data_IF_980805238466
#
_entry.id   IF_980805238466
#
_cell.length_a   1.000
_cell.length_b   1.000
_cell.length_c   1.000
_cell.angle_alpha   90.00
_cell.angle_beta   90.00
_cell.angle_gamma   90.00
#
_symmetry.space_group_name_H-M   'P 1'
#
loop_
_entity.id
_entity.type
_entity.pdbx_description
1 polymer ?
#
# COMPACT_ATOMS: atom_id res chain seq x y z
N UNK A 1 15.11 -14.94 -26.68
CA UNK A 1 14.36 -13.43 -26.67
C UNK A 1 15.33 -12.81 -25.94
N UNK A 2 16.38 -11.84 -25.76
CA UNK A 2 17.09 -11.73 -24.95
C UNK A 2 16.61 -10.26 -24.18
N UNK A 3 16.69 -11.22 -22.64
CA UNK A 3 15.97 -10.11 -21.94
C UNK A 3 16.85 -9.58 -20.38
N UNK A 4 17.62 -9.90 -20.64
CA UNK A 4 19.24 -9.47 -19.83
C UNK A 4 19.30 -8.03 -20.54
N UNK A 5 19.57 -6.86 -20.08
CA UNK A 5 19.94 -5.51 -21.02
C UNK A 5 21.31 -5.57 -20.12
N UNK A 6 22.50 -5.44 -21.05
CA UNK A 6 24.39 -4.66 -20.76
C UNK A 6 23.97 -3.21 -20.19
N UNK A 7 24.26 -3.13 -19.13
CA UNK A 7 24.88 -2.01 -19.17
C UNK A 7 26.16 -0.75 -20.01
N UNK A 8 26.06 -0.17 -20.65
CA UNK A 8 27.08 0.67 -21.39
C UNK A 8 27.30 1.62 -21.02
N UNK A 9 29.12 1.69 -21.03
CA UNK A 9 30.11 2.69 -20.43
C UNK A 9 30.70 2.35 -19.23
N UNK A 10 31.31 3.35 -18.46
CA UNK A 10 31.84 3.27 -17.10
C UNK A 10 30.63 2.53 -15.76
N UNK A 11 30.96 2.30 -15.18
CA UNK A 11 30.04 2.38 -14.24
C UNK A 11 29.75 3.40 -12.90
N UNK A 12 28.79 3.21 -12.93
CA UNK A 12 28.11 4.51 -11.88
C UNK A 12 28.23 4.78 -10.68
N UNK A 13 29.64 3.89 -9.94
CA UNK A 13 30.39 3.03 -8.92
C UNK A 13 30.13 2.11 -8.56
N UNK A 14 30.64 1.35 -7.26
CA UNK A 14 30.20 0.32 -6.72
C UNK A 14 29.44 -0.18 -7.05
N UNK A 15 29.51 -1.66 -6.75
CA UNK A 15 28.26 -2.41 -6.99
C UNK A 15 27.37 -2.65 -5.37
N UNK A 16 26.28 -2.74 -5.52
CA UNK A 16 26.10 -2.79 -4.31
C UNK A 16 25.89 -4.04 -3.62
N UNK A 17 26.50 -4.32 -2.48
CA UNK A 17 26.51 -5.41 -1.58
C UNK A 17 25.20 -6.23 -1.24
N UNK A 18 24.52 -5.29 -0.67
CA UNK A 18 23.16 -5.54 -0.82
C UNK A 18 21.93 -5.31 -1.23
N UNK A 19 20.45 -5.77 -1.36
CA UNK A 19 19.84 -5.19 -2.23
C UNK A 19 19.13 -4.46 -1.69
N UNK A 20 18.72 -3.06 -2.37
CA UNK A 20 18.00 -2.08 -1.96
C UNK A 20 16.33 -2.63 -1.44
N UNK A 21 15.63 -1.65 0.02
CA UNK A 21 14.47 -2.59 0.24
C UNK A 21 13.36 -2.01 -0.94
N UNK A 22 12.46 -3.01 -1.28
CA UNK A 22 11.31 -2.27 -2.57
C UNK A 22 10.84 -1.44 -1.79
N UNK A 23 10.61 -1.22 -0.27
CA UNK A 23 9.29 -0.59 0.27
C UNK A 23 9.92 1.12 0.43
N UNK A 24 11.72 0.88 0.40
CA UNK A 24 11.85 2.34 1.09
C UNK A 24 11.18 3.47 -0.42
N UNK A 25 10.81 4.18 0.32
CA UNK A 25 10.21 5.72 -0.72
C UNK A 25 11.48 6.36 -0.56
N UNK A 26 12.62 6.11 -0.65
CA UNK A 26 13.87 7.31 -1.70
C UNK A 26 14.01 6.76 -2.90
N UNK A 27 14.65 7.45 -3.26
CA UNK A 27 15.05 7.17 -4.89
C UNK A 27 16.00 6.23 -4.97
N UNK A 28 15.92 5.87 -6.28
CA UNK A 28 16.56 4.97 -6.79
C UNK A 28 18.37 4.80 -6.61
N UNK A 29 19.09 3.94 -6.40
CA UNK A 29 20.81 4.35 -6.15
C UNK A 29 20.90 4.68 -7.72
N UNK A 30 22.41 4.89 -8.08
CA UNK A 30 22.76 5.12 -8.89
C UNK A 30 22.74 3.73 -9.93
N UNK A 31 22.72 2.77 -9.38
CA UNK A 31 22.67 1.38 -11.04
C UNK A 31 21.08 1.47 -11.29
N UNK A 32 20.56 1.67 -10.14
CA UNK A 32 18.49 1.26 -10.49
C UNK A 32 18.13 3.08 -11.25
N UNK A 33 18.78 3.90 -11.14
CA UNK A 33 18.57 5.19 -11.78
C UNK A 33 19.02 4.91 -13.40
N UNK A 34 20.01 4.51 -13.45
CA UNK A 34 20.63 4.53 -15.06
C UNK A 34 20.08 3.57 -15.60
N UNK A 35 19.51 2.18 -15.04
CA UNK A 35 18.74 1.82 -16.00
C UNK A 35 17.67 1.62 -15.91
N UNK A 36 16.87 2.28 -15.08
CA UNK A 36 15.43 2.92 -15.38
C UNK A 36 15.65 4.14 -16.47
N UNK A 37 16.22 4.61 -16.66
CA UNK A 37 16.34 5.95 -17.61
C UNK A 37 16.87 5.21 -18.84
N UNK A 38 17.40 4.15 -18.96
CA UNK A 38 18.19 3.17 -20.04
C UNK A 38 16.98 2.68 -20.64
N UNK A 39 15.36 2.51 -19.76
CA UNK A 39 14.03 1.67 -20.04
C UNK A 39 13.63 2.98 -20.50
N UNK A 40 13.32 3.74 -19.62
CA UNK A 40 12.62 4.72 -20.23
C UNK A 40 13.14 5.60 -21.59
N UNK A 41 14.27 5.30 -22.05
CA UNK A 41 14.67 5.65 -23.45
C UNK A 41 14.04 5.37 -24.21
N UNK A 42 14.10 3.52 -23.81
CA UNK A 42 13.45 3.01 -25.11
C UNK A 42 12.03 3.24 -25.17
N UNK A 43 11.29 3.46 -24.18
CA UNK A 43 10.13 3.22 -24.04
C UNK A 43 9.79 4.45 -25.01
N UNK A 44 10.33 5.89 -25.08
CA UNK A 44 10.26 7.04 -25.75
C UNK A 44 10.33 6.74 -26.87
N UNK A 45 11.11 6.05 -27.77
CA UNK A 45 11.67 5.34 -28.67
C UNK A 45 10.46 4.78 -29.92
N UNK A 46 10.29 4.09 -28.79
CA UNK A 46 9.05 3.22 -29.45
C UNK A 46 7.29 3.39 -29.70
N UNK A 47 7.25 3.76 -31.01
CA UNK A 47 5.73 4.41 -30.80
C UNK A 47 4.92 4.02 -30.91
N UNK A 48 5.06 2.61 -30.84
CA UNK A 48 3.65 1.65 -30.30
C UNK A 48 3.94 1.37 -28.82
N UNK A 49 3.94 1.87 -28.12
CA UNK A 49 4.09 1.64 -26.27
C UNK A 49 4.04 3.24 -25.88
N UNK A 50 4.42 3.90 -27.32
CA UNK A 50 4.11 5.35 -27.14
C UNK A 50 1.99 5.68 -26.94
N UNK A 51 1.60 5.49 -28.15
CA UNK A 51 0.51 5.30 -28.63
C UNK A 51 -0.19 4.51 -27.64
N UNK A 52 -0.15 3.45 -27.04
CA UNK A 52 -0.46 2.53 -25.67
C UNK A 52 -0.47 3.04 -24.36
N UNK A 53 0.83 3.61 -24.35
CA UNK A 53 0.43 4.53 -22.72
C UNK A 53 0.43 5.80 -22.69
N UNK A 54 -0.06 6.68 -23.56
CA UNK A 54 -0.38 7.77 -23.12
C UNK A 54 -1.99 8.15 -23.46
N UNK A 55 -2.52 6.99 -24.06
CA UNK A 55 -4.53 7.07 -24.08
C UNK A 55 -4.64 7.26 -22.37
N UNK A 56 -5.88 7.11 -22.16
CA UNK A 56 -6.70 7.88 -21.10
C UNK A 56 -6.56 6.48 -20.40
N UNK A 57 -5.81 6.03 -19.06
CA UNK A 57 -5.76 5.25 -18.20
C UNK A 57 -4.51 4.23 -18.93
N UNK A 58 -3.90 4.59 -19.60
CA UNK A 58 -2.96 3.84 -20.19
C UNK A 58 -1.42 3.59 -19.76
N UNK A 59 -1.10 4.68 -18.46
CA UNK A 59 0.24 4.28 -18.34
C UNK A 59 0.16 3.70 -17.42
N UNK A 60 1.49 2.85 -16.72
CA UNK A 60 1.61 1.91 -15.98
C UNK A 60 2.90 1.73 -15.43
N UNK A 61 2.51 0.78 -14.04
CA UNK A 61 4.45 0.65 -13.29
C UNK A 61 5.17 0.04 -14.07
N UNK A 62 6.39 0.86 -14.74
CA UNK A 62 7.25 -0.16 -14.86
C UNK A 62 8.67 -0.44 -13.46
N UNK A 63 8.78 -1.07 -14.19
CA UNK A 63 10.30 -1.87 -13.34
C UNK A 63 11.76 -2.43 -13.88
N UNK A 64 13.04 -2.18 -12.97
CA UNK A 64 14.32 -2.41 -13.22
C UNK A 64 14.43 -3.23 -12.04
N UNK A 65 15.53 -4.25 -12.51
CA UNK A 65 15.94 -4.77 -11.54
C UNK A 65 17.63 -4.70 -12.47
N UNK A 66 18.35 -4.25 -11.50
CA UNK A 66 19.67 -4.77 -11.64
C UNK A 66 20.58 -5.98 -11.34
N UNK A 67 20.88 -6.87 -11.95
CA UNK A 67 21.52 -7.93 -11.55
C UNK A 67 22.96 -8.16 -11.96
N UNK A 68 23.72 -9.14 -11.27
CA UNK A 68 24.68 -9.91 -11.77
C UNK A 68 24.57 -11.00 -11.94
N UNK A 69 25.47 -11.66 -13.24
CA UNK A 69 25.10 -12.73 -13.77
C UNK A 69 26.46 -13.49 -13.16
N UNK A 70 26.49 -14.85 -13.28
CA UNK A 70 27.33 -15.97 -12.22
C UNK A 70 29.03 -15.78 -13.04
N UNK A 71 28.93 -14.99 -14.29
CA UNK A 71 30.15 -14.85 -14.79
C UNK A 71 30.80 -13.50 -15.03
N UNK A 72 30.03 -12.67 -13.71
CA UNK A 72 30.50 -11.71 -13.88
C UNK A 72 29.90 -9.95 -14.15
N UNK A 73 28.83 -10.49 -15.29
CA UNK A 73 28.46 -9.22 -16.40
C UNK A 73 27.31 -8.93 -15.36
N UNK A 74 26.98 -7.62 -15.51
CA UNK A 74 26.16 -6.93 -15.35
C UNK A 74 25.21 -6.44 -15.84
N UNK A 75 23.70 -6.35 -15.62
CA UNK A 75 22.53 -5.94 -16.96
C UNK A 75 21.92 -5.29 -15.69
N UNK A 76 20.61 -5.30 -16.68
CA UNK A 76 19.16 -5.07 -16.19
C UNK A 76 18.11 -5.77 -16.24
N UNK A 77 17.43 -6.44 -16.00
CA UNK A 77 15.93 -6.88 -16.45
C UNK A 77 15.35 -5.83 -16.51
N UNK A 78 13.82 -5.57 -17.02
CA UNK A 78 12.57 -4.73 -17.32
C UNK A 78 11.57 -5.51 -16.83
N UNK A 79 10.28 -4.81 -16.34
CA UNK A 79 8.98 -5.76 -15.94
C UNK A 79 7.85 -4.35 -16.34
N UNK A 80 6.66 -4.41 -16.35
CA UNK A 80 5.47 -3.75 -16.41
C UNK A 80 4.30 -4.10 -15.26
N UNK A 81 3.77 -3.56 -14.77
CA UNK A 81 2.54 -3.99 -14.23
C UNK A 81 1.85 -4.79 -15.14
N UNK A 82 0.77 -5.85 -14.70
CA UNK A 82 -0.23 -6.43 -15.55
C UNK A 82 -0.04 -6.51 -17.17
N UNK A 83 -0.83 -6.83 -17.92
CA UNK A 83 -0.13 -6.07 -19.60
C UNK A 83 0.13 -5.16 -19.63
N UNK A 84 0.67 -5.20 -21.26
CA UNK A 84 0.87 -3.77 -22.01
C UNK A 84 0.49 -4.36 -23.43
N UNK A 85 -0.44 -3.47 -23.88
CA UNK A 85 -0.83 -3.36 -24.99
C UNK A 85 -1.77 -4.56 -25.23
N UNK A 86 -2.58 -4.73 -24.28
CA UNK A 86 -3.28 -6.32 -24.41
C UNK A 86 -2.12 -7.54 -23.89
N UNK A 87 -0.93 -7.51 -24.11
CA UNK A 87 -0.45 -8.70 -23.81
C UNK A 87 0.66 -9.16 -22.52
N UNK A 88 0.45 -10.17 -22.13
CA UNK A 88 1.61 -10.50 -21.04
C UNK A 88 2.61 -10.55 -20.75
N UNK A 89 2.84 -11.04 -22.50
CA UNK A 89 4.64 -11.17 -23.05
C UNK A 89 5.35 -10.09 -24.02
N UNK A 90 6.01 -9.41 -23.97
CA UNK A 90 6.65 -8.24 -24.23
C UNK A 90 7.92 -8.48 -25.01
N UNK A 91 8.52 -8.15 -25.85
CA UNK A 91 10.11 -8.54 -25.92
C UNK A 91 10.59 -7.60 -25.11
N UNK A 92 11.98 -8.29 -24.77
CA UNK A 92 12.81 -7.38 -23.64
C UNK A 92 12.10 -7.00 -22.65
N UNK A 93 10.97 -7.66 -22.27
CA UNK A 93 10.47 -7.92 -20.96
C UNK A 93 10.34 -9.16 -20.35
N UNK A 94 10.70 -9.54 -18.84
CA UNK A 94 10.38 -10.21 -18.44
C UNK A 94 9.19 -10.82 -18.31
N UNK A 95 8.27 -12.19 -18.36
CA UNK A 95 6.87 -13.13 -18.35
C UNK A 95 6.44 -13.15 -16.94
N UNK A 96 5.23 -13.40 -16.83
CA UNK A 96 4.19 -13.05 -16.06
C UNK A 96 4.76 -14.45 -14.66
N UNK A 97 4.09 -14.39 -13.59
CA UNK A 97 4.72 -15.39 -12.87
C UNK A 97 3.66 -16.72 -12.91
N UNK A 98 2.89 -16.52 -14.04
CA UNK A 98 1.86 -17.79 -14.44
C UNK A 98 2.14 -18.08 -15.37
N UNK A 99 1.63 -19.58 -16.16
CA UNK A 99 1.77 -19.60 -17.38
C UNK A 99 0.54 -19.25 -18.72
N UNK A 100 0.80 -18.00 -19.28
CA UNK A 100 -0.35 -17.71 -20.07
C UNK A 100 -1.37 -18.63 -20.67
N UNK A 101 -1.05 -19.41 -21.31
CA UNK A 101 -1.84 -20.91 -21.93
C UNK A 101 -2.83 -21.14 -21.07
N UNK A 102 -1.92 -21.67 -19.95
CA UNK A 102 -2.63 -22.37 -19.08
C UNK A 102 -4.48 -21.57 -18.99
N UNK A 103 -3.56 -20.41 -18.38
CA UNK A 103 -5.35 -19.50 -18.19
C UNK A 103 -6.03 -18.78 -19.03
N UNK A 104 -5.64 -19.14 -20.24
CA UNK A 104 -6.34 -18.23 -21.44
C UNK A 104 -7.16 -19.69 -22.04
N UNK A 105 -6.69 -21.22 -21.27
CA UNK A 105 -7.68 -21.93 -21.72
C UNK A 105 -8.94 -22.18 -20.82
N UNK A 106 -9.19 -21.15 -19.42
CA UNK A 106 -10.37 -21.31 -18.73
C UNK A 106 -10.70 -20.27 -18.60
N UNK A 107 -9.95 -18.98 -18.38
CA UNK A 107 -10.25 -17.29 -18.23
C UNK A 107 -11.29 -16.67 -19.22
N UNK A 108 -11.08 -16.64 -20.42
CA UNK A 108 -12.28 -16.15 -21.56
C UNK A 108 -13.43 -16.81 -21.17
N UNK A 109 -13.94 -18.30 -21.33
CA UNK A 109 -14.82 -18.57 -20.73
C UNK A 109 -15.71 -18.53 -19.43
N UNK A 110 -14.96 -18.02 -18.31
CA UNK A 110 -14.78 -17.69 -16.88
C UNK A 110 -15.36 -15.81 -17.35
N UNK A 111 -14.91 -15.64 -17.85
CA UNK A 111 -14.99 -14.47 -17.92
C UNK A 111 -16.26 -13.77 -18.68
N UNK A 112 -16.55 -14.66 -19.77
CA UNK A 112 -17.89 -14.36 -20.24
C UNK A 112 -19.19 -15.17 -19.28
N UNK A 113 -18.34 -15.92 -18.79
CA UNK A 113 -20.31 -16.11 -17.78
C UNK A 113 -20.33 -15.59 -16.52
N UNK A 114 -19.22 -14.72 -16.25
CA UNK A 114 -19.52 -13.54 -15.63
C UNK A 114 -20.27 -12.73 -15.83
N UNK A 115 -20.01 -12.32 -16.88
CA UNK A 115 -20.42 -11.13 -17.76
C UNK A 115 -21.96 -11.44 -18.28
N UNK A 116 -22.66 -12.55 -18.46
CA UNK A 116 -23.37 -12.94 -18.65
C UNK A 116 -24.48 -13.08 -17.21
N UNK A 117 -24.12 -13.51 -15.96
CA UNK A 117 -24.44 -13.16 -15.01
C UNK A 117 -24.32 -11.84 -14.38
N UNK A 118 -23.87 -10.53 -15.30
CA UNK A 118 -24.26 -9.59 -14.51
C UNK A 118 -24.95 -8.64 -15.10
N UNK A 119 -25.43 -9.00 -16.66
CA UNK A 119 -26.26 -8.78 -17.37
C UNK A 119 -27.66 -9.31 -16.90
N UNK A 120 -28.03 -10.42 -16.46
CA UNK A 120 -29.23 -11.12 -16.24
C UNK A 120 -29.41 -10.70 -15.10
N UNK A 121 -28.44 -10.13 -13.90
CA UNK A 121 -28.96 -9.34 -12.62
C UNK A 121 -29.11 -8.32 -13.12
N UNK A 122 -28.38 -7.40 -13.90
CA UNK A 122 -29.15 -6.05 -14.51
C UNK A 122 -30.40 -6.01 -14.77
N UNK A 123 -30.84 -7.10 -15.61
CA UNK A 123 -32.03 -7.48 -16.41
C UNK A 123 -33.38 -7.60 -15.08
N UNK A 124 -33.08 -8.02 -14.06
CA UNK A 124 -33.70 -8.94 -13.16
C UNK A 124 -33.87 -7.71 -11.93
N UNK A 125 -32.76 -6.59 -11.64
CA UNK A 125 -32.66 -5.97 -10.61
C UNK A 125 -33.70 -4.33 -11.61
N UNK A 126 -33.51 -4.68 -12.30
CA UNK A 126 -34.95 -3.25 -13.38
C UNK A 126 -36.12 -3.92 -13.45
N UNK A 127 -36.35 -5.29 -13.27
CA UNK A 127 -37.90 -5.93 -12.80
C UNK A 127 -38.36 -5.53 -12.21
N UNK A 128 -37.24 -5.57 -10.71
CA UNK A 128 -37.56 -5.73 -8.95
C UNK A 128 -38.19 -4.37 -8.95
N UNK A 129 -38.15 -3.20 -9.29
CA UNK A 129 -38.33 -2.11 -9.08
C UNK A 129 -39.94 -2.13 -9.49
N UNK A 130 -41.03 -2.80 -9.88
CA UNK A 130 -41.55 -2.41 -10.47
C UNK A 130 -42.78 -3.01 -9.23
N UNK A 131 -44.17 -2.64 -8.72
CA UNK A 131 -45.12 -3.08 -7.77
C UNK A 131 -45.46 -4.63 -7.86
N UNK A 132 -44.74 -5.28 -6.62
CA UNK A 132 -45.60 -6.97 -6.50
C UNK A 132 -43.80 -7.92 -6.77
N UNK A 133 -42.85 -7.20 -7.47
CA UNK A 133 -41.87 -8.57 -8.00
C UNK A 133 -41.21 -9.36 -6.43
N UNK A 134 -41.79 -10.33 -6.20
CA UNK A 134 -41.78 -11.33 -4.88
C UNK A 134 -40.32 -12.15 -6.11
N UNK A 135 -40.96 -12.99 -7.18
CA UNK A 135 -40.33 -13.48 -8.28
C UNK A 135 -39.00 -12.93 -8.25
N UNK A 136 -38.85 -12.15 -8.72
CA UNK A 136 -37.62 -11.61 -8.96
C UNK A 136 -36.79 -11.27 -8.16
N UNK A 137 -36.94 -10.38 -7.25
CA UNK A 137 -35.89 -10.73 -5.87
C UNK A 137 -36.21 -11.71 -5.58
N UNK A 138 -36.18 -12.64 -5.08
CA UNK A 138 -35.80 -14.05 -5.31
C UNK A 138 -34.72 -14.58 -6.28
N UNK A 139 -35.26 -14.33 -7.83
CA UNK A 139 -33.96 -14.64 -8.81
C UNK A 139 -32.86 -13.84 -8.56
N UNK A 140 -33.26 -12.68 -8.41
CA UNK A 140 -32.18 -11.54 -8.14
C UNK A 140 -31.13 -12.32 -7.23
N UNK A 141 -31.29 -12.66 -6.23
CA UNK A 141 -30.27 -13.58 -5.00
C UNK A 141 -29.89 -14.33 -5.66
N UNK A 142 -30.79 -15.22 -6.36
CA UNK A 142 -30.05 -16.46 -6.85
C UNK A 142 -29.03 -16.13 -7.84
N UNK A 143 -28.77 -15.17 -8.78
CA UNK A 143 -28.14 -14.51 -9.40
C UNK A 143 -26.68 -13.83 -8.73
N UNK A 144 -27.27 -13.35 -7.99
CA UNK A 144 -26.19 -12.67 -6.83
C UNK A 144 -24.77 -13.72 -6.19
N UNK A 145 -25.81 -14.96 -5.81
CA UNK A 145 -24.73 -15.73 -5.21
C UNK A 145 -24.41 -16.25 -6.36
N UNK A 146 -24.81 -17.07 -7.35
CA UNK A 146 -24.08 -17.91 -8.41
C UNK A 146 -22.81 -17.34 -8.89
N UNK A 147 -23.14 -15.93 -9.13
CA UNK A 147 -22.13 -15.19 -10.06
C UNK A 147 -20.84 -14.85 -8.51
N UNK A 148 -21.61 -14.75 -7.53
CA UNK A 148 -20.47 -15.10 -6.18
C UNK A 148 -19.81 -16.22 -5.89
N UNK A 149 -20.65 -17.38 -6.43
CA UNK A 149 -19.47 -18.79 -6.20
C UNK A 149 -18.66 -18.44 -7.34
N UNK A 150 -18.92 -18.40 -8.81
CA UNK A 150 -18.37 -18.52 -9.86
C UNK A 150 -17.51 -17.62 -10.16
N UNK A 151 -17.28 -16.65 -9.32
CA UNK A 151 -16.07 -15.54 -8.90
C UNK A 151 -15.32 -16.10 -8.25
N UNK A 152 -15.57 -17.01 -6.78
CA UNK A 152 -14.60 -17.26 -6.13
C UNK A 152 -14.10 -18.62 -6.78
N UNK A 153 -14.27 -19.51 -7.57
CA UNK A 153 -14.01 -20.51 -8.23
C UNK A 153 -13.24 -19.98 -9.22
N UNK A 154 -13.11 -19.08 -10.11
CA UNK A 154 -12.51 -18.63 -11.36
C UNK A 154 -11.20 -17.74 -10.71
N UNK A 155 -11.31 -17.24 -9.25
CA UNK A 155 -10.43 -16.34 -8.68
C UNK A 155 -9.59 -17.31 -8.01
N UNK A 156 -10.07 -18.49 -7.38
CA UNK A 156 -9.29 -19.87 -7.13
C UNK A 156 -8.39 -19.84 -7.66
N UNK A 157 -9.13 -20.79 -9.15
CA UNK A 157 -8.02 -21.28 -10.09
C UNK A 157 -7.05 -20.16 -11.16
N UNK A 158 -7.58 -18.98 -10.70
CA UNK A 158 -6.41 -17.95 -11.45
C UNK A 158 -5.05 -17.78 -10.25
N UNK A 159 -5.39 -17.81 -9.03
CA UNK A 159 -4.61 -17.56 -7.79
C UNK A 159 -3.52 -18.98 -7.74
N UNK A 160 -4.47 -19.79 -7.92
CA UNK A 160 -3.39 -21.83 -8.11
C UNK A 160 -2.42 -21.53 -9.21
N UNK A 161 -2.80 -20.79 -9.95
CA UNK A 161 -1.64 -21.11 -11.61
C UNK A 161 -0.07 -20.16 -11.39
N UNK A 162 -0.74 -19.21 -10.53
CA UNK A 162 0.72 -18.27 -10.04
C UNK A 162 1.78 -18.94 -9.17
N UNK A 163 3.02 -18.91 -9.74
CA UNK A 163 4.27 -19.89 -8.69
C UNK A 163 5.03 -18.46 -8.77
N UNK A 164 5.14 -18.36 -7.08
CA UNK A 164 5.70 -17.46 -6.13
C UNK A 164 7.34 -17.84 -6.07
N UNK A 165 8.45 -17.99 -6.63
CA UNK A 165 9.46 -18.30 -5.92
C UNK A 165 10.59 -17.18 -4.89
N UNK A 166 11.13 -17.73 -4.25
CA UNK A 166 12.12 -16.84 -3.21
C UNK A 166 13.36 -17.32 -3.56
N UNK A 167 14.16 -16.35 -2.92
CA UNK A 167 15.60 -16.57 -3.29
C UNK A 167 16.73 -18.04 -2.54
N UNK A 168 15.88 -18.32 -1.97
CA UNK A 168 16.09 -19.70 -1.13
C UNK A 168 16.04 -21.15 -2.18
N UNK A 169 15.31 -20.92 -3.39
CA UNK A 169 15.00 -21.59 -4.38
C UNK A 169 13.63 -22.31 -3.74
N UNK A 170 12.67 -21.58 -2.79
CA UNK A 170 11.10 -22.50 -2.46
C UNK A 170 10.13 -21.79 -3.40
N UNK A 171 9.07 -22.62 -3.51
CA UNK A 171 8.25 -21.70 -4.32
C UNK A 171 6.95 -22.12 -3.28
N UNK A 172 6.19 -21.01 -3.62
CA UNK A 172 4.33 -21.24 -3.11
C UNK A 172 3.54 -20.23 -3.79
N UNK A 173 2.48 -21.05 -4.03
CA UNK A 173 1.16 -20.51 -5.14
C UNK A 173 0.51 -19.20 -4.17
N UNK A 174 -0.04 -18.50 -5.24
CA UNK A 174 -0.19 -17.07 -4.72
C UNK A 174 -1.53 -16.92 -3.53
N UNK A 175 -2.47 -18.19 -3.80
CA UNK A 175 -3.42 -18.51 -2.68
C UNK A 175 -2.78 -19.19 -1.39
N UNK A 176 -1.71 -19.83 -1.34
CA UNK A 176 -1.19 -19.78 -0.03
C UNK A 176 -0.79 -18.86 0.70
N UNK A 177 0.23 -17.53 -0.20
CA UNK A 177 0.67 -16.44 0.61
C UNK A 177 -0.32 -15.90 1.16
N UNK A 178 -1.61 -15.62 0.90
CA UNK A 178 -3.10 -14.66 1.28
C UNK A 178 -3.64 -15.02 2.12
N UNK A 179 -3.62 -16.45 2.38
CA UNK A 179 -4.89 -17.52 3.26
C UNK A 179 -4.73 -16.79 4.38
N UNK A 180 -5.70 -16.54 5.31
CA UNK A 180 -7.26 -17.59 4.73
C UNK A 180 -8.47 -16.84 4.04
N UNK A 181 -7.67 -15.32 3.67
CA UNK A 181 -8.08 -14.43 3.08
C UNK A 181 -7.72 -14.51 1.52
N UNK A 182 -8.45 -14.16 0.25
CA UNK A 182 -8.30 -13.75 -1.28
C UNK A 182 -7.37 -12.95 -1.42
N UNK A 183 -6.38 -13.04 -2.30
CA UNK A 183 -5.24 -11.95 -2.42
C UNK A 183 -6.55 -11.06 -3.16
N UNK A 184 -5.94 -9.76 -3.24
CA UNK A 184 -6.37 -8.75 -3.92
C UNK A 184 -6.02 -8.62 -5.37
N UNK A 185 -6.97 -8.13 -6.24
CA UNK A 185 -7.12 -8.19 -7.68
C UNK A 185 -5.85 -7.85 -7.93
N UNK A 186 -4.63 -8.41 -9.34
CA UNK A 186 -3.46 -8.32 -9.80
C UNK A 186 -1.97 -8.14 -9.05
N UNK A 187 -2.46 -9.23 -7.65
CA UNK A 187 -1.46 -9.46 -7.04
C UNK A 187 -1.04 -10.40 -7.82
N UNK A 188 0.61 -10.12 -7.46
CA UNK A 188 1.91 -10.92 -8.57
C UNK A 188 1.91 -10.27 -9.51
N UNK A 189 1.12 -9.47 -10.65
CA UNK A 189 0.94 -9.05 -11.44
C UNK A 189 2.25 -7.79 -11.30
N UNK A 190 2.79 -7.34 -10.48
CA UNK A 190 3.60 -6.32 -10.39
C UNK A 190 4.88 -6.40 -10.98
N UNK A 191 5.64 -5.11 -11.45
CA UNK A 191 6.72 -5.44 -11.90
C UNK A 191 7.82 -5.95 -11.06
N UNK A 192 8.36 -5.75 -9.37
CA UNK A 192 9.14 -5.87 -8.72
C UNK A 192 9.22 -7.58 -8.81
N UNK A 193 7.67 -8.83 -8.17
CA UNK A 193 7.39 -9.77 -8.20
C UNK A 193 8.45 -10.35 -9.54
N UNK A 194 8.33 -10.38 -10.94
CA UNK A 194 8.42 -10.42 -12.21
C UNK A 194 9.62 -10.45 -11.86
N UNK A 195 10.48 -9.59 -11.74
CA UNK A 195 11.86 -9.18 -12.12
C UNK A 195 12.13 -10.19 -10.91
N UNK A 196 12.28 -10.16 -9.90
CA UNK A 196 12.90 -10.86 -8.93
C UNK A 196 12.50 -12.97 -9.59
N UNK A 197 11.29 -13.13 -9.43
CA UNK A 197 11.38 -14.41 -10.02
C UNK A 197 11.86 -14.64 -11.39
N UNK A 198 12.28 -13.93 -12.25
CA UNK A 198 13.24 -14.25 -13.54
C UNK A 198 14.47 -14.07 -13.16
N UNK A 199 14.58 -13.34 -12.47
CA UNK A 199 16.18 -13.38 -11.82
C UNK A 199 16.67 -14.89 -10.62
N UNK A 200 15.48 -14.88 -10.07
CA UNK A 200 16.01 -16.66 -8.96
C UNK A 200 16.15 -17.65 -10.13
N UNK A 201 15.23 -17.34 -11.34
CA UNK A 201 15.04 -18.59 -12.18
C UNK A 201 16.33 -18.81 -12.91
N UNK A 202 17.22 -17.63 -13.44
CA UNK A 202 18.00 -17.73 -14.17
C UNK A 202 19.43 -17.50 -13.70
N UNK A 203 19.07 -17.64 -12.22
CA UNK A 203 20.04 -17.69 -11.12
C UNK A 203 21.33 -16.28 -10.93
N UNK A 204 20.49 -15.33 -11.34
CA UNK A 204 21.19 -13.62 -10.86
C UNK A 204 20.96 -13.41 -10.25
N UNK A 205 21.82 -12.67 -9.82
CA UNK A 205 21.96 -12.36 -8.07
C UNK A 205 21.56 -10.74 -8.82
N UNK A 206 20.07 -10.63 -7.59
CA UNK A 206 19.36 -9.33 -7.59
C UNK A 206 20.39 -8.18 -6.75
N UNK A 207 20.67 -6.91 -7.07
CA UNK A 207 21.16 -5.57 -6.88
C UNK A 207 20.86 -4.96 -6.44
N UNK A 208 19.45 -4.29 -7.66
CA UNK A 208 19.21 -2.76 -7.26
C UNK A 208 18.09 -3.13 -8.11
N UNK A 209 16.50 -2.42 -7.33
CA UNK A 209 15.37 -2.19 -8.06
C UNK A 209 14.61 -1.13 -7.77
N UNK A 210 14.29 -0.78 -8.97
CA UNK A 210 13.77 0.95 -9.40
C UNK A 210 12.72 0.27 -9.79
N UNK A 211 11.02 1.05 -9.53
CA UNK A 211 10.06 1.23 -9.98
C UNK A 211 9.54 2.62 -10.36
N UNK A 212 8.83 2.54 -11.53
CA UNK A 212 8.62 4.21 -11.98
C UNK A 212 7.65 4.16 -12.58
N UNK A 213 6.74 5.33 -12.66
CA UNK A 213 5.47 5.17 -13.52
C UNK A 213 5.96 5.99 -14.77
N UNK A 214 5.22 5.19 -15.62
CA UNK A 214 5.85 5.58 -17.19
C UNK A 214 4.16 5.96 -18.07
N UNK A 215 3.73 7.11 -18.62
CA UNK A 215 2.49 7.29 -19.31
C UNK A 215 1.35 7.99 -18.67
N UNK A 216 0.19 8.18 -19.38
CA UNK A 216 -1.04 8.78 -18.89
C UNK A 216 -0.80 8.67 -17.03
N UNK A 217 -1.22 9.71 -16.59
CA UNK A 217 -1.83 9.67 -15.30
C UNK A 217 -2.65 8.80 -15.08
N UNK A 218 -2.94 7.98 -13.83
CA UNK A 218 -4.03 7.66 -13.42
C UNK A 218 -5.42 8.39 -13.12
N UNK A 219 -6.29 8.30 -13.28
CA UNK A 219 -7.74 8.70 -13.21
C UNK A 219 -7.69 9.32 -11.78
N UNK A 220 -7.09 8.87 -10.70
CA UNK A 220 -6.78 9.48 -9.24
C UNK A 220 -5.93 10.38 -9.16
N UNK A 221 -4.69 10.81 -10.15
CA UNK A 221 -4.13 11.85 -10.27
C UNK A 221 -2.59 11.46 -9.57
N UNK A 222 -2.59 10.40 -8.57
CA UNK A 222 -1.56 9.87 -7.77
C UNK A 222 -0.40 9.23 -8.64
N UNK A 223 -0.16 9.72 -9.61
CA UNK A 223 1.18 8.93 -10.12
C UNK A 223 1.17 9.86 -11.63
N UNK A 224 2.77 10.36 -11.41
CA UNK A 224 3.53 11.45 -12.88
C UNK A 224 3.93 10.29 -13.44
N UNK A 225 4.75 10.20 -15.09
CA UNK A 225 5.53 9.77 -15.70
C UNK A 225 6.83 10.24 -15.15
N UNK A 226 7.62 9.59 -14.62
CA UNK A 226 9.27 9.64 -14.65
C UNK A 226 9.39 9.47 -13.30
N UNK A 227 8.25 9.49 -12.35
CA UNK A 227 8.40 9.43 -11.02
C UNK A 227 8.73 7.94 -10.67
N UNK A 228 9.16 8.14 -9.52
CA UNK A 228 9.85 6.82 -8.85
C UNK A 228 8.98 6.12 -7.80
N UNK A 229 8.71 5.12 -7.40
CA UNK A 229 7.35 4.73 -6.46
C UNK A 229 8.14 3.03 -5.54
N UNK A 230 7.88 3.05 -4.41
CA UNK A 230 8.18 1.56 -3.60
C UNK A 230 6.98 0.74 -4.11
N UNK A 231 7.23 -0.44 -3.78
CA UNK A 231 6.50 -1.50 -4.05
C UNK A 231 5.01 -0.92 -3.16
N UNK A 232 3.89 -1.41 -3.90
CA UNK A 232 2.91 -1.26 -3.14
C UNK A 232 2.64 -2.02 -2.09
N UNK A 233 2.25 -1.52 -0.87
CA UNK A 233 2.13 -2.29 0.11
C UNK A 233 1.02 -3.26 0.15
N UNK A 234 -0.17 -2.69 -0.56
CA UNK A 234 -1.38 -3.86 -0.58
C UNK A 234 -1.08 -5.01 -1.37
N UNK A 235 -0.72 -4.83 -2.10
CA UNK A 235 -0.15 -6.65 -3.29
C UNK A 235 1.24 -7.35 -3.25
N UNK A 236 2.43 -6.14 -2.92
CA UNK A 236 3.67 -6.72 -2.60
C UNK A 236 3.76 -6.62 -1.31
N UNK A 237 3.16 -6.18 -0.27
CA UNK A 237 3.56 -6.35 1.46
C UNK A 237 3.06 -7.34 1.90
N UNK A 238 2.46 -8.81 1.11
CA UNK A 238 2.93 -10.33 1.26
C UNK A 238 3.26 -10.48 0.51
N UNK A 239 3.70 -10.17 -0.65
CA UNK A 239 4.56 -11.26 -1.51
C UNK A 239 5.80 -11.38 -1.54
N UNK A 240 6.75 -9.97 -1.62
CA UNK A 240 7.64 -9.72 -1.71
C UNK A 240 8.68 -10.05 -0.51
N UNK A 241 7.75 -10.00 0.89
CA UNK A 241 8.54 -10.58 1.90
C UNK A 241 8.70 -11.99 1.57
N UNK A 242 8.31 -12.99 0.75
CA UNK A 242 8.79 -14.18 1.18
C UNK A 242 9.31 -14.38 0.05
N UNK A 243 9.43 -13.21 -1.19
CA UNK A 243 10.82 -13.91 -2.14
C UNK A 243 11.86 -13.09 -1.93
N UNK A 244 11.83 -12.08 -1.06
CA UNK A 244 13.11 -11.73 -0.65
C UNK A 244 13.23 -12.67 0.35
N UNK A 245 13.23 -13.56 1.49
CA UNK A 245 13.99 -14.63 1.79
C UNK A 245 15.23 -15.37 1.29
N UNK A 246 16.16 -15.53 1.84
CA UNK A 246 17.20 -15.62 1.29
C UNK A 246 18.44 -14.36 0.80
N UNK A 247 17.66 -13.48 0.57
CA UNK A 247 18.75 -12.27 0.29
C UNK A 247 19.40 -10.96 1.37
N UNK A 248 20.48 -10.83 1.11
CA UNK A 248 20.91 -9.55 2.00
C UNK A 248 20.29 -8.49 1.62
N UNK A 249 18.81 -7.81 2.18
CA UNK A 249 18.41 -6.58 1.59
C UNK A 249 18.44 -5.78 2.66
N UNK A 250 18.69 -4.44 2.07
CA UNK A 250 18.79 -3.28 2.83
C UNK A 250 17.69 -3.28 4.22
N UNK A 251 18.00 -3.27 5.38
CA UNK A 251 16.86 -2.77 5.94
C UNK A 251 16.69 -1.81 6.27
N UNK A 252 15.11 -0.66 6.22
CA UNK A 252 14.99 0.36 6.72
C UNK A 252 15.74 0.52 7.71
N UNK A 253 16.71 1.49 7.82
CA UNK A 253 17.43 1.90 8.69
C UNK A 253 16.47 2.29 10.39
N UNK A 254 16.49 1.38 11.15
CA UNK A 254 15.61 1.57 12.65
C UNK A 254 15.70 2.76 12.97
N UNK A 255 14.79 3.94 12.67
CA UNK A 255 14.78 5.45 14.01
C UNK A 255 15.63 4.89 15.13
N UNK A 256 16.95 5.25 15.33
CA UNK A 256 17.51 4.86 16.43
C UNK A 256 16.48 5.76 17.89
N UNK A 257 15.72 6.55 18.02
CA UNK A 257 14.68 6.55 18.49
C UNK A 257 13.49 5.53 18.65
N UNK A 258 13.53 4.87 20.09
CA UNK A 258 12.17 4.18 20.19
C UNK A 258 11.28 5.04 20.40
N UNK A 259 10.11 4.59 20.51
CA UNK A 259 8.43 4.64 21.16
C UNK A 259 9.25 4.92 22.71
N UNK A 260 8.51 6.77 23.22
CA UNK A 260 9.10 6.50 24.32
C UNK A 260 7.78 6.46 25.07
N UNK A 261 7.66 5.49 26.36
CA UNK A 261 6.51 5.49 27.29
C UNK A 261 6.25 6.46 28.09
N UNK A 262 4.88 7.18 27.98
CA UNK A 262 4.82 8.38 28.18
C UNK A 262 4.24 8.25 29.93
N UNK A 263 3.54 7.02 29.81
CA UNK A 263 2.82 6.20 30.74
C UNK A 263 2.37 5.13 30.68
N UNK A 264 2.72 4.41 31.99
CA UNK A 264 2.28 3.16 32.19
C UNK A 264 1.61 2.36 33.47
N UNK A 265 0.50 1.51 33.55
CA UNK A 265 0.13 0.85 34.51
C UNK A 265 0.03 -0.47 33.50
N UNK A 266 -0.64 -0.97 35.05
CA UNK A 266 -0.80 -2.33 34.72
C UNK A 266 -1.99 -3.13 33.85
N UNK A 267 -2.77 -2.39 33.48
CA UNK A 267 -4.04 -1.97 32.42
C UNK A 267 -3.85 -1.46 31.25
N UNK A 268 -2.85 -0.49 31.20
CA UNK A 268 -2.40 0.49 29.24
C UNK A 268 -1.20 0.87 29.60
N UNK A 269 -0.81 0.99 28.37
CA UNK A 269 0.67 2.12 28.08
C UNK A 269 0.02 3.24 27.20
N UNK A 270 0.10 4.42 27.50
CA UNK A 270 0.34 5.50 26.43
C UNK A 270 1.50 5.81 25.77
N UNK A 271 2.11 5.72 24.29
CA UNK A 271 3.80 6.06 23.79
C UNK A 271 3.80 7.09 23.10
N UNK A 272 4.55 7.74 22.81
CA UNK A 272 4.83 8.68 22.17
C UNK A 272 5.77 7.79 20.91
N UNK A 273 5.29 7.84 19.74
CA UNK A 273 6.06 7.13 18.62
C UNK A 273 6.62 8.71 18.19
N UNK A 274 7.97 7.98 17.65
CA UNK A 274 9.01 8.72 16.40
C UNK A 274 8.25 8.84 15.20
N UNK A 275 8.72 9.74 14.39
CA UNK A 275 8.41 9.29 12.76
C UNK A 275 9.28 8.56 12.16
N UNK A 276 9.04 7.56 11.37
CA UNK A 276 9.30 6.69 10.68
C UNK A 276 9.12 5.27 11.32
N UNK A 277 8.90 5.05 12.33
CA UNK A 277 8.34 4.03 12.91
C UNK A 277 7.16 3.45 12.80
N UNK A 278 7.05 2.29 11.90
CA UNK A 278 5.78 1.14 11.76
C UNK A 278 5.14 1.14 13.21
N UNK A 279 3.67 1.54 13.34
CA UNK A 279 2.70 1.24 14.26
C UNK A 279 2.74 0.09 14.82
N UNK A 280 2.55 -1.22 13.71
CA UNK A 280 2.23 -2.64 13.64
C UNK A 280 3.47 -3.01 12.38
N UNK A 281 3.77 -4.29 12.80
CA UNK A 281 4.57 -5.08 12.06
C UNK A 281 3.73 -5.36 10.64
N UNK A 282 4.51 -5.13 9.59
CA UNK A 282 3.34 -5.63 8.30
C UNK A 282 2.74 -7.36 8.43
N UNK A 283 2.00 -7.33 8.33
CA UNK A 283 0.91 -8.43 8.18
C UNK A 283 1.71 -9.82 7.93
N UNK A 284 2.48 -9.56 6.87
CA UNK A 284 4.00 -10.65 6.60
C UNK A 284 5.45 -11.22 6.91
N UNK A 285 5.54 -9.92 7.87
CA UNK A 285 6.59 -9.37 8.71
C UNK A 285 6.33 -9.71 9.93
N UNK A 286 6.01 -10.15 10.98
CA UNK A 286 5.71 -10.08 12.08
C UNK A 286 6.78 -9.53 12.98
N UNK A 287 8.09 -9.88 12.52
CA UNK A 287 9.07 -9.83 13.28
C UNK A 287 9.91 -8.48 12.62
N UNK A 288 9.34 -7.50 12.25
CA UNK A 288 9.46 -6.31 11.56
C UNK A 288 9.44 -5.47 12.44
N UNK A 289 10.48 -4.32 12.36
CA UNK A 289 10.61 -3.21 13.63
C UNK A 289 9.46 -2.49 13.32
N UNK A 290 8.68 -1.90 14.63
CA UNK A 290 7.88 -1.37 14.69
C UNK A 290 7.27 -1.56 16.34
N UNK A 291 6.69 -0.25 16.33
CA UNK A 291 6.40 0.48 17.96
C UNK A 291 5.99 -1.18 18.92
N UNK A 292 5.16 -2.05 18.14
CA UNK A 292 4.67 -3.09 18.96
C UNK A 292 6.02 -4.25 19.02
N UNK A 293 6.53 -4.44 17.74
CA UNK A 293 7.86 -5.85 18.10
C UNK A 293 8.79 -4.66 19.41
N UNK A 294 9.23 -3.32 19.23
CA UNK A 294 10.06 -2.59 20.46
C UNK A 294 9.36 -3.28 21.07
N UNK A 295 8.04 -2.74 21.89
CA UNK A 295 7.61 -2.70 23.01
C UNK A 295 7.83 -4.33 23.46
N UNK A 296 8.20 -5.33 22.57
CA UNK A 296 7.50 -6.78 23.87
C UNK A 296 8.69 -6.88 24.08
N UNK A 297 10.31 -6.67 24.21
CA UNK A 297 10.99 -6.84 24.39
C UNK A 297 10.99 -6.40 26.24
N UNK A 298 9.36 -5.27 26.21
CA UNK A 298 9.61 -5.29 28.15
C UNK A 298 8.22 -6.24 28.76
N UNK A 299 6.94 -6.33 27.36
CA UNK A 299 5.98 -6.43 27.68
C UNK A 299 5.52 -7.61 26.40
N UNK A 300 6.09 -8.47 26.47
CA UNK A 300 5.97 -9.90 25.69
C UNK A 300 4.56 -10.24 25.87
N UNK A 301 3.38 -10.09 26.20
CA UNK A 301 2.33 -10.02 26.32
C UNK A 301 1.17 -9.65 25.09
N UNK A 302 2.03 -8.19 24.62
CA UNK A 302 1.22 -7.50 23.66
C UNK A 302 1.33 -8.14 22.57
N UNK A 303 -0.02 -7.93 21.35
CA UNK A 303 -0.11 -8.47 20.10
C UNK A 303 -0.96 -7.38 19.32
N UNK A 304 -0.92 -7.42 18.14
CA UNK A 304 -1.69 -6.66 17.66
C UNK A 304 -3.00 -6.21 17.91
N UNK A 305 -3.87 -6.91 18.56
CA UNK A 305 -4.98 -6.75 19.15
C UNK A 305 -4.60 -5.89 20.15
N UNK A 306 -3.95 -5.36 21.14
CA UNK A 306 -3.16 -4.42 21.91
C UNK A 306 -3.74 -2.76 21.54
N UNK A 307 -3.60 -3.09 20.23
CA UNK A 307 -3.65 -1.19 19.56
C UNK A 307 -4.94 -0.79 19.48
N UNK A 308 -5.13 0.45 19.82
CA UNK A 308 -6.87 0.88 19.35
C UNK A 308 -6.91 1.63 17.74
N UNK A 309 -5.48 1.86 17.95
CA UNK A 309 -5.70 3.13 16.16
C UNK A 309 -3.76 2.60 16.30
N UNK A 310 -3.93 2.90 14.85
CA UNK A 310 -2.79 2.92 13.82
C UNK A 310 -2.36 4.54 13.50
N UNK A 311 -0.89 4.96 13.99
CA UNK A 311 -0.17 6.00 13.21
C UNK A 311 0.55 5.23 11.78
N UNK A 312 0.28 6.12 11.19
CA UNK A 312 1.22 5.98 9.79
C UNK A 312 2.95 5.61 9.84
N UNK A 313 3.53 5.15 9.48
CA UNK A 313 5.40 5.26 9.80
C UNK A 313 5.66 6.70 9.48
N UNK A 314 4.92 7.79 8.53
CA UNK A 314 5.17 8.49 8.17
C UNK A 314 4.46 10.03 8.94
N UNK A 315 4.13 9.51 10.54
CA UNK A 315 3.65 10.45 11.26
C UNK A 315 4.60 10.11 12.82
N UNK A 316 3.84 11.03 13.44
CA UNK A 316 4.40 10.48 14.91
C UNK A 316 3.18 11.43 16.04
N UNK A 317 3.54 11.24 17.32
CA UNK A 317 2.93 11.35 18.16
C UNK A 317 1.96 10.03 19.31
N UNK A 318 1.42 10.77 19.78
CA UNK A 318 0.28 9.35 21.01
C UNK A 318 -0.04 8.23 20.18
N UNK A 319 -0.12 7.08 21.29
CA UNK A 319 -0.78 5.99 21.20
C UNK A 319 -1.22 5.67 22.59
N UNK A 320 -2.51 4.81 22.43
CA UNK A 320 -2.67 4.18 23.13
C UNK A 320 -3.08 2.65 23.10
N UNK A 321 -2.29 2.29 24.16
CA UNK A 321 -2.30 0.47 23.80
C UNK A 321 -3.37 0.13 25.32
N UNK A 322 -3.92 -1.24 25.07
CA UNK A 322 -4.39 -1.48 26.08
C UNK A 322 -3.71 -2.71 26.05
N UNK A 323 -3.51 -3.20 27.65
CA UNK A 323 -2.65 -4.63 28.16
C UNK A 323 -4.23 -5.65 28.24
N UNK A 324 -4.99 -5.66 28.13
CA UNK A 324 -6.46 -6.43 28.78
C UNK A 324 -7.34 -6.37 27.75
N UNK A 325 -8.38 -7.12 27.26
CA UNK A 325 -9.18 -6.98 27.42
C UNK A 325 -10.86 -6.19 27.37
N UNK A 326 -10.67 -6.21 28.44
CA UNK A 326 -11.82 -5.52 29.12
C UNK A 326 -11.11 -3.67 29.28
N UNK A 327 -9.99 -3.52 29.72
CA UNK A 327 -9.39 -1.77 29.18
C UNK A 327 -9.68 -1.52 27.52
N UNK A 328 -9.32 -2.97 26.56
CA UNK A 328 -9.46 -2.27 25.14
C UNK A 328 -10.84 -2.05 25.02
N UNK A 329 -11.93 -2.71 25.52
CA UNK A 329 -13.71 -2.83 25.02
C UNK A 329 -13.83 -1.04 25.59
N UNK A 330 -13.26 -0.93 27.11
CA UNK A 330 -13.99 0.30 27.27
C UNK A 330 -13.19 1.35 26.75
N UNK A 331 -11.94 1.62 26.19
CA UNK A 331 -11.24 2.77 25.27
C UNK A 331 -12.08 2.56 24.44
N UNK A 332 -12.27 1.38 23.62
CA UNK A 332 -12.87 1.49 22.00
C UNK A 332 -14.16 1.76 22.16
N UNK A 333 -15.00 1.70 22.64
CA UNK A 333 -16.12 2.29 23.19
C UNK A 333 -16.48 3.96 23.44
N UNK A 334 -15.25 4.68 24.10
CA UNK A 334 -15.01 5.83 24.35
C UNK A 334 -14.83 6.43 23.26
N UNK A 335 -13.50 5.93 22.47
CA UNK A 335 -13.57 6.25 21.39
C UNK A 335 -14.96 6.50 20.15
N UNK A 336 -15.48 5.39 20.11
CA UNK A 336 -16.74 4.99 19.22
C UNK A 336 -17.28 5.85 19.67
N UNK A 337 -18.06 6.71 21.29
CA UNK A 337 -18.42 7.64 21.47
C UNK A 337 -18.25 8.88 21.43
N UNK A 338 -17.47 9.48 20.56
CA UNK A 338 -16.40 10.66 21.18
C UNK A 338 -16.51 11.16 22.39
N UNK A 339 -16.46 9.82 23.60
CA UNK A 339 -15.72 10.46 24.75
C UNK A 339 -14.52 10.40 25.20
N UNK A 340 -13.96 10.15 24.23
CA UNK A 340 -11.91 10.29 23.87
C UNK A 340 -11.64 11.27 23.55
N UNK A 341 -10.62 12.08 23.44
CA UNK A 341 -10.08 12.94 22.41
C UNK A 341 -8.93 12.12 22.17
N UNK A 342 -8.56 12.59 20.72
CA UNK A 342 -7.82 12.25 20.17
C UNK A 342 -7.72 13.50 18.70
N UNK A 343 -6.40 14.20 19.10
CA UNK A 343 -6.52 15.28 18.22
C UNK A 343 -5.30 15.55 17.27
N UNK A 344 -4.99 15.64 16.17
CA UNK A 344 -3.65 16.03 15.17
C UNK A 344 -3.78 17.17 14.91
N UNK A 345 -2.40 17.40 13.96
CA UNK A 345 -2.10 18.25 14.07
C UNK A 345 -1.39 18.00 12.79
N UNK A 346 -1.61 18.95 11.34
CA UNK A 346 -0.69 19.22 10.45
C UNK A 346 -0.50 19.96 9.74
N UNK A 347 0.73 19.77 8.85
CA UNK A 347 0.57 21.23 7.68
C UNK A 347 0.48 20.65 6.36
N UNK A 348 -0.90 21.14 5.76
CA UNK A 348 -1.05 20.94 3.77
C UNK A 348 -1.07 21.38 3.39
N UNK A 349 -0.01 21.55 1.94
CA UNK A 349 0.53 22.03 0.84
C UNK A 349 -0.79 23.05 0.50
N UNK A 350 -0.51 24.31 0.42
CA UNK A 350 -1.55 25.20 -0.09
C UNK A 350 -2.71 26.04 0.99
N UNK A 351 -3.37 26.49 0.13
CA UNK A 351 -4.23 27.32 1.56
C UNK A 351 -5.58 26.69 1.41
N UNK A 352 -6.25 26.75 2.74
CA UNK A 352 -7.45 25.86 3.04
C UNK A 352 -8.28 27.22 3.15
N UNK A 353 -9.58 26.84 2.50
CA UNK A 353 -10.61 27.65 2.67
C UNK A 353 -11.33 27.14 3.59
N UNK A 354 -11.80 28.54 4.74
CA UNK A 354 -13.02 28.64 5.89
C UNK A 354 -11.78 28.00 7.46
N UNK A 355 -12.30 28.33 8.40
CA UNK A 355 -11.55 28.53 9.01
C UNK A 355 -11.89 27.03 10.23
N UNK A 356 -12.90 26.66 10.46
CA UNK A 356 -13.13 25.32 10.48
C UNK A 356 -14.43 24.55 9.54
N UNK A 357 -14.76 23.25 10.33
CA UNK A 357 -15.57 22.67 9.31
C UNK A 357 -15.69 20.96 9.74
N UNK A 358 -16.75 20.04 9.18
CA UNK A 358 -16.54 19.17 9.28
C UNK A 358 -16.27 18.40 7.65
N UNK A 359 -15.17 17.30 7.52
CA UNK A 359 -15.01 16.62 6.40
C UNK A 359 -15.84 14.81 6.50
N UNK A 360 -16.65 14.82 5.64
CA UNK A 360 -17.67 13.44 5.58
C UNK A 360 -17.42 12.60 4.45
N UNK A 361 -16.45 11.80 4.01
CA UNK A 361 -16.15 11.41 2.71
C UNK A 361 -16.47 9.59 3.00
N UNK A 362 -17.41 9.20 1.96
CA UNK A 362 -17.74 7.71 1.76
C UNK A 362 -16.28 6.92 1.12
N UNK A 363 -16.24 6.20 2.15
CA UNK A 363 -14.77 4.87 1.67
C UNK A 363 -15.73 3.91 0.91
N UNK A 364 -14.70 2.80 0.60
CA UNK A 364 -15.37 1.49 -0.27
C UNK A 364 -15.81 1.15 0.33
N UNK A 365 -16.58 -0.24 0.19
CA UNK A 365 -17.55 -0.95 0.66
C UNK A 365 -18.35 -0.07 2.22
N UNK A 366 -19.05 1.15 1.90
CA UNK A 366 -20.24 1.69 2.47
C UNK A 366 -19.45 2.46 3.78
N UNK A 367 -18.74 2.39 4.49
CA UNK A 367 -17.99 2.78 5.07
C UNK A 367 -17.92 4.13 4.86
N UNK A 368 -18.05 5.34 6.32
CA UNK A 368 -17.67 6.88 6.10
C UNK A 368 -16.65 7.18 6.95
N UNK A 369 -16.04 8.03 6.52
CA UNK A 369 -15.05 8.91 7.14
C UNK A 369 -15.43 10.43 7.58
N UNK A 370 -15.13 10.36 8.91
CA UNK A 370 -15.76 11.90 9.72
C UNK A 370 -14.62 12.38 10.41
N UNK A 371 -14.44 13.72 9.81
CA UNK A 371 -13.25 14.52 10.85
C UNK A 371 -13.44 16.03 10.84
N UNK A 372 -13.71 15.99 12.15
CA UNK A 372 -13.69 17.95 12.23
C UNK A 372 -12.28 18.17 11.74
N UNK A 373 -12.61 19.65 11.92
CA UNK A 373 -10.87 20.23 11.42
C UNK A 373 -11.26 21.38 12.03
N UNK A 374 -10.17 22.14 11.66
CA UNK A 374 -9.87 23.63 12.50
C UNK A 374 -8.31 24.10 11.64
N UNK A 375 -8.65 25.53 11.41
CA UNK A 375 -7.05 25.95 10.90
C UNK A 375 -6.94 26.59 11.78
N UNK A 376 -5.37 26.34 12.25
CA UNK A 376 -4.64 27.03 13.20
C UNK A 376 -3.59 28.03 12.84
N UNK A 377 -3.47 28.03 11.80
CA UNK A 377 -2.17 29.17 11.05
C UNK A 377 -2.23 29.15 9.64
N UNK A 378 -2.24 30.10 8.23
CA UNK A 378 -2.00 29.97 7.44
C UNK A 378 -0.60 31.05 7.29
N UNK A 379 -0.12 30.13 6.23
CA UNK A 379 1.23 30.74 5.56
C UNK A 379 0.86 30.84 4.29
N UNK A 380 2.16 31.85 3.22
CA UNK A 380 1.12 31.66 1.65
C UNK A 380 1.71 30.48 0.98
N UNK A 381 2.39 29.45 1.54
CA UNK A 381 2.88 28.05 0.79
C UNK A 381 1.92 26.85 1.34
N UNK A 382 1.45 26.94 2.54
CA UNK A 382 1.10 25.90 3.23
C UNK A 382 -0.06 26.26 5.03
N UNK A 383 -1.03 25.53 4.57
CA UNK A 383 -1.76 25.93 6.04
C UNK A 383 -1.77 24.89 7.10
N UNK A 384 -1.62 25.49 8.60
CA UNK A 384 -1.88 24.56 9.57
C UNK A 384 -3.02 24.03 10.02
N UNK A 385 -3.39 22.58 10.23
CA UNK A 385 -5.03 22.18 10.74
C UNK A 385 -5.11 21.36 11.52
N UNK A 386 -5.55 21.65 12.59
CA UNK A 386 -5.87 20.49 13.34
C UNK A 386 -6.94 19.40 12.86
N UNK A 387 -7.04 18.80 13.51
CA UNK A 387 -7.82 17.20 12.84
C UNK A 387 -9.19 16.52 13.95
N UNK A 388 -9.83 16.38 14.15
CA UNK A 388 -10.28 15.62 14.96
C UNK A 388 -11.21 14.46 14.59
N UNK A 389 -10.46 13.55 14.59
CA UNK A 389 -10.99 12.00 13.41
C UNK A 389 -12.08 11.48 14.73
N UNK A 390 -13.50 11.08 14.12
CA UNK A 390 -14.47 10.26 15.08
C UNK A 390 -14.22 8.75 14.07
N UNK A 391 -13.45 8.58 12.81
CA UNK A 391 -13.33 7.12 12.57
C UNK A 391 -11.83 7.08 12.30
N UNK A 392 -11.71 5.72 12.36
CA UNK A 392 -10.14 5.73 12.42
C UNK A 392 -10.19 4.67 10.92
N UNK A 393 -10.15 4.63 9.79
CA UNK A 393 -9.69 4.21 8.79
C UNK A 393 -8.56 4.36 8.78
N UNK A 394 -7.65 3.44 8.06
CA UNK A 394 -6.19 3.50 7.68
C UNK A 394 -5.63 4.71 6.77
N UNK A 395 -4.66 5.48 7.15
CA UNK A 395 -4.87 6.87 6.61
C UNK A 395 -5.70 8.04 6.55
N UNK A 396 -6.36 7.61 7.86
CA UNK A 396 -7.48 8.44 8.42
C UNK A 396 -7.42 10.03 7.77
N UNK A 397 -6.19 10.60 8.18
CA UNK A 397 -6.53 12.19 8.14
C UNK A 397 -5.33 12.56 6.39
N UNK A 398 -4.75 11.77 5.74
CA UNK A 398 -4.37 12.16 4.69
C UNK A 398 -5.65 12.35 3.41
N UNK A 399 -6.03 11.11 3.44
CA UNK A 399 -7.45 10.89 2.29
C UNK A 399 -8.44 12.48 2.49
N UNK A 400 -9.07 12.76 3.91
CA UNK A 400 -9.72 14.01 3.84
C UNK A 400 -8.52 15.13 3.83
N UNK A 401 -7.74 15.71 3.99
CA UNK A 401 -7.11 16.65 3.52
C UNK A 401 -6.92 16.31 1.61
N UNK A 402 -6.50 16.06 0.97
CA UNK A 402 -6.23 15.47 -0.28
C UNK A 402 -7.52 15.44 -1.09
N UNK A 403 -8.38 14.82 -0.54
CA UNK A 403 -9.44 14.83 -1.24
C UNK A 403 -10.48 16.00 -1.64
N UNK A 404 -10.73 16.03 -2.76
CA UNK A 404 -11.50 16.88 -2.98
C UNK A 404 -13.12 17.16 -2.97
N UNK A 405 -13.49 16.44 -1.75
CA UNK A 405 -14.84 16.62 -1.22
C UNK A 405 -14.26 17.25 -0.01
N UNK A 406 -13.25 16.96 0.50
CA UNK A 406 -12.49 17.58 2.09
C UNK A 406 -11.56 18.71 1.47
N UNK A 407 -10.57 18.66 1.88
CA UNK A 407 -9.45 20.34 2.25
C UNK A 407 -9.31 20.18 0.40
N UNK A 408 -9.23 19.29 -0.28
CA UNK A 408 -8.54 19.28 -1.76
C UNK A 408 -7.30 20.27 -1.53
N UNK A 409 -6.40 20.08 -0.55
CA UNK A 409 -5.01 19.84 -0.44
C UNK A 409 -3.91 18.99 0.70
N UNK A 410 -3.66 18.20 0.11
CA UNK A 410 -2.56 16.95 0.22
C UNK A 410 -1.71 17.72 1.71
N UNK A 411 -1.33 16.61 2.54
CA UNK A 411 -0.56 17.25 3.90
C UNK A 411 0.83 17.19 2.88
N UNK A 412 1.57 18.48 3.84
CA UNK A 412 2.64 18.80 3.47
C UNK A 412 3.92 17.41 3.74
N UNK A 413 4.50 16.81 2.38
CA UNK A 413 5.50 15.67 2.60
C UNK A 413 4.59 14.76 2.38
N UNK A 414 3.10 14.39 2.15
CA UNK A 414 2.55 13.69 1.41
C UNK A 414 2.95 12.97 0.33
N UNK A 415 3.82 11.76 -0.06
CA UNK A 415 4.56 11.64 -0.84
C UNK A 415 3.24 10.55 -1.82
N UNK A 416 2.34 10.09 -1.29
CA UNK A 416 0.56 9.97 -2.23
C UNK A 416 0.49 10.90 -2.65
N UNK A 417 0.33 12.46 -2.86
CA UNK A 417 -0.14 13.26 -3.41
C UNK A 417 0.80 14.57 -4.06
N UNK A 418 1.98 13.89 -4.37
CA UNK A 418 3.47 14.62 -5.42
C UNK A 418 3.85 15.64 -4.91
N UNK A 419 4.67 16.10 -3.27
CA UNK A 419 5.66 16.79 -2.90
C UNK A 419 6.69 15.80 -2.50
N UNK A 420 7.50 15.03 -2.93
CA UNK A 420 8.59 13.95 -2.79
C UNK A 420 10.00 14.50 -1.80
N UNK A 421 9.71 15.73 -1.60
CA UNK A 421 11.01 16.42 -1.05
C UNK A 421 10.77 17.12 0.54
N UNK A 422 9.81 16.56 1.23
CA UNK A 422 9.31 17.04 2.34
C UNK A 422 8.68 15.66 3.34
N UNK A 423 8.87 15.66 4.85
CA UNK A 423 8.58 14.54 5.24
C UNK A 423 7.06 14.80 5.81
N UNK A 424 6.32 13.82 5.73
CA UNK A 424 4.62 14.22 5.86
C UNK A 424 4.80 14.72 7.54
N UNK A 425 4.25 15.80 7.33
CA UNK A 425 3.91 16.64 8.71
C UNK A 425 2.63 16.46 9.26
N UNK A 426 2.65 15.46 9.80
CA UNK A 426 1.26 14.66 10.42
C UNK A 426 1.84 14.29 12.15
N UNK A 427 1.01 14.91 13.21
CA UNK A 427 1.35 14.65 14.76
C UNK A 427 0.22 14.29 15.44
N UNK A 428 0.06 13.30 16.20
CA UNK A 428 -1.09 12.97 17.18
C UNK A 428 -0.34 13.66 18.25
N UNK A 429 -1.00 14.96 18.85
CA UNK A 429 -0.37 15.71 19.69
C UNK A 429 -1.37 15.49 21.20
N UNK A 430 -2.69 15.29 21.08
CA UNK A 430 -3.49 15.16 22.50
C UNK A 430 -3.88 14.20 22.31
N UNK A 431 -3.92 12.90 23.55
CA UNK A 431 -4.86 12.22 23.63
C UNK A 431 -5.57 12.05 25.25
N UNK A 432 -6.57 12.65 25.89
CA UNK A 432 -7.36 12.21 26.75
C UNK A 432 -8.74 11.34 26.57
N UNK A 433 -8.94 10.99 27.50
CA UNK A 433 -9.79 9.52 27.94
C UNK A 433 -10.29 9.51 29.63
N UNK A 434 -10.89 8.49 29.81
CA UNK A 434 -11.49 8.44 30.74
C UNK A 434 -10.50 6.61 31.44
N UNK A 435 -9.71 6.83 32.29
CA UNK A 435 -9.07 5.54 32.66
C UNK A 435 -10.06 4.43 32.39
N UNK A 436 -10.42 3.34 32.25
CA UNK A 436 -11.23 2.30 31.69
C UNK A 436 -11.26 1.49 33.92
N UNK A 437 -10.50 1.78 34.50
CA UNK A 437 -10.10 1.09 35.96
C UNK A 437 -10.76 2.16 36.74
N UNK A 438 -9.93 3.31 37.03
CA UNK A 438 -10.07 3.67 38.18
C UNK A 438 -10.97 5.29 38.03
N UNK A 439 -11.65 5.14 36.46
CA UNK A 439 -12.53 6.37 36.33
C UNK A 439 -11.58 8.02 36.14
N UNK A 440 -10.60 8.44 36.60
CA UNK A 440 -9.98 9.30 36.57
C UNK A 440 -9.88 9.73 35.06
N UNK A 441 -10.03 11.07 34.74
CA UNK A 441 -9.98 11.46 33.52
C UNK A 441 -8.17 11.90 33.17
N UNK A 442 -7.87 10.99 32.20
CA UNK A 442 -6.23 11.42 31.65
C UNK A 442 -6.43 12.26 30.41
N UNK A 443 -5.30 12.41 30.25
CA UNK A 443 -4.74 13.71 29.49
C UNK A 443 -3.30 14.01 29.10
N UNK A 444 -3.08 13.24 27.86
CA UNK A 444 -1.34 13.56 27.68
C UNK A 444 -1.30 14.57 26.21
N UNK A 445 -0.36 15.24 26.32
CA UNK A 445 0.06 16.27 25.58
C UNK A 445 1.48 15.46 24.77
N UNK A 446 1.48 15.80 23.39
CA UNK A 446 3.05 15.57 22.78
C UNK A 446 3.26 16.43 22.12
N UNK A 447 3.57 17.98 22.03
CA UNK A 447 3.50 18.99 21.13
C UNK A 447 4.24 18.35 20.04
N UNK A 448 3.28 19.40 18.44
CA UNK A 448 3.91 18.38 17.25
C UNK A 448 5.17 19.51 17.35
N UNK A 449 6.07 18.91 16.20
CA UNK A 449 7.90 19.30 16.59
C UNK A 449 8.02 20.27 15.45
N UNK A 450 6.64 20.99 14.76
CA UNK A 450 7.04 21.38 13.51
C UNK A 450 5.82 22.89 13.61
#
# INVERSE_FOLDING_TARGET
MQTLTLLEGPPPGDLPTQLTNPFHPKPPGPWGLRAAEALQWRLRQDAAFHEALWRPGGGKMFGVLVVAAPDGRVGFLSAFSGMLGGAWTVEGFVPPLFDPVARDAFWPAGEAELAALEQQHAALSREAEAPRAERSLHALKEVEHVRAERSRALWRQVTLGYVIPNARGETQTLAALFAPKPPPGGAGDCAAPKLLAYAFREGLKPLELAEFWWGAPPQDGRRESGAYYPACDNKCGTVLPYMLQGLDVALPVPSDTGPRIVHEDPWLLVVDKPVGLPTLPGRHAPARDSVLVRLQSRFPELTSASFLHELEPGSSGLLVIARDAVTRASLQRQFSRREAEHRHVAWVDGHVEGDSGLIELPLRHGKRTVSAWTVLRREPARTRVEFLPTTQPPHALRIPSAHRLGLGVPSTGDARSGREDARLILHAEVLAFVHPRTGARLEFLSPAPF
#
